data_IF_732563753111
#
_entry.id   IF_732563753111
#
_cell.length_a   1.000
_cell.length_b   1.000
_cell.length_c   1.000
_cell.angle_alpha   90.00
_cell.angle_beta   90.00
_cell.angle_gamma   90.00
#
_symmetry.space_group_name_H-M   'P 1'
#
loop_
_entity.id
_entity.type
_entity.pdbx_description
1 polymer ?
#
# COMPACT_ATOMS: atom_id res chain seq x y z
N UNK A 1 6.99 10.17 -17.89
CA UNK A 1 5.67 9.42 -17.59
C UNK A 1 5.99 8.79 -16.00
N UNK A 2 4.56 9.03 -14.75
CA UNK A 2 4.65 8.49 -13.57
C UNK A 2 4.19 7.21 -14.15
N UNK A 3 4.74 5.93 -13.94
CA UNK A 3 4.15 5.01 -14.42
C UNK A 3 4.21 3.83 -13.23
N UNK A 4 3.99 4.69 -11.97
CA UNK A 4 3.75 4.21 -10.47
C UNK A 4 3.09 3.30 -10.77
N UNK A 5 1.76 2.97 -11.36
CA UNK A 5 1.06 1.66 -11.50
C UNK A 5 1.76 0.55 -11.76
N UNK A 6 2.06 0.63 -13.18
CA UNK A 6 3.00 -0.34 -14.00
C UNK A 6 4.49 -1.08 -12.91
N UNK A 7 4.38 -0.37 -11.89
CA UNK A 7 5.54 -0.72 -11.02
C UNK A 7 4.96 -1.63 -10.10
N UNK A 8 3.86 -1.37 -9.36
CA UNK A 8 3.34 -2.48 -8.42
C UNK A 8 3.42 -3.48 -9.09
N UNK A 9 3.12 -4.43 -7.79
CA UNK A 9 3.16 -6.22 -7.86
C UNK A 9 1.76 -5.93 -8.09
N UNK A 10 0.80 -5.25 -7.77
CA UNK A 10 -0.96 -5.87 -8.65
C UNK A 10 -0.85 -5.26 -10.23
N UNK A 11 0.46 -4.96 -10.54
CA UNK A 11 0.01 -4.99 -12.49
C UNK A 11 -0.63 -5.99 -13.27
N UNK A 12 0.26 -7.20 -13.08
CA UNK A 12 0.70 -8.30 -13.51
C UNK A 12 -1.11 -8.85 -13.21
N UNK A 13 -1.70 -8.66 -12.20
CA UNK A 13 -2.77 -9.39 -11.94
C UNK A 13 -3.96 -8.61 -12.93
N UNK A 14 -3.82 -6.81 -12.79
CA UNK A 14 -5.00 -6.28 -13.94
C UNK A 14 -4.96 -6.85 -15.21
N UNK A 15 -3.68 -7.19 -16.08
CA UNK A 15 -3.75 -7.59 -17.30
C UNK A 15 -4.27 -8.87 -17.19
N UNK A 16 -4.51 -9.70 -16.13
CA UNK A 16 -5.23 -11.17 -15.78
C UNK A 16 -6.68 -10.38 -15.48
N UNK A 17 -7.06 -9.30 -15.69
CA UNK A 17 -8.31 -9.50 -14.77
C UNK A 17 -8.86 -9.78 -13.83
N UNK A 18 -7.37 -9.84 -12.72
CA UNK A 18 -7.92 -10.34 -10.89
C UNK A 18 -8.05 -9.17 -10.12
N UNK A 19 -8.67 -9.40 -9.60
CA UNK A 19 -8.75 -7.90 -8.55
C UNK A 19 -8.04 -8.16 -7.79
N UNK A 20 -6.86 -7.70 -7.49
CA UNK A 20 -5.96 -7.20 -6.71
C UNK A 20 -5.48 -5.56 -6.29
N UNK A 21 -6.07 -5.30 -5.05
CA UNK A 21 -5.50 -3.94 -4.25
C UNK A 21 -4.19 -3.72 -3.34
N UNK A 22 -3.41 -2.36 -4.15
CA UNK A 22 -2.23 -2.28 -3.71
C UNK A 22 -2.63 -0.76 -2.81
N UNK A 23 -2.09 -1.02 -1.25
CA UNK A 23 -2.46 0.34 -0.88
C UNK A 23 -1.26 1.10 -0.40
N UNK A 24 -0.75 1.73 -0.38
CA UNK A 24 0.46 2.38 -0.30
C UNK A 24 0.51 4.10 0.64
N UNK A 25 1.07 3.76 1.17
CA UNK A 25 1.53 5.10 1.71
C UNK A 25 1.94 6.38 1.71
N UNK A 26 3.22 6.49 0.20
CA UNK A 26 3.35 7.54 -0.35
C UNK A 26 3.47 7.31 -2.12
N UNK A 27 3.97 8.08 -2.67
CA UNK A 27 3.90 8.20 -3.92
C UNK A 27 5.33 8.34 -4.40
N UNK A 28 5.45 8.10 -5.88
CA UNK A 28 6.66 8.41 -6.77
C UNK A 28 7.03 9.89 -6.35
N UNK A 29 6.65 10.85 -5.66
CA UNK A 29 7.14 12.32 -5.47
C UNK A 29 7.14 12.09 -4.19
N UNK A 30 7.25 11.18 -3.02
CA UNK A 30 8.26 11.37 -2.17
C UNK A 30 9.41 11.65 -2.04
N UNK A 31 9.89 12.32 -1.10
CA UNK A 31 11.44 13.12 -1.29
C UNK A 31 12.19 11.59 -0.88
N UNK A 32 11.92 10.63 -0.65
CA UNK A 32 13.27 9.98 0.17
C UNK A 32 12.56 8.73 -1.02
N UNK A 33 11.42 8.76 -1.79
CA UNK A 33 11.48 7.42 -2.86
C UNK A 33 12.54 6.82 -3.74
N UNK A 34 13.34 6.22 -3.91
CA UNK A 34 14.49 5.12 -4.40
C UNK A 34 15.65 6.61 -3.95
N UNK A 35 15.76 6.71 -2.57
CA UNK A 35 16.70 7.45 -1.77
C UNK A 35 17.83 6.61 -1.13
N UNK A 36 19.24 6.93 -1.33
CA UNK A 36 19.45 5.74 0.44
C UNK A 36 18.85 6.72 1.97
N UNK A 37 18.07 7.69 2.04
CA UNK A 37 17.62 8.12 2.97
C UNK A 37 16.74 7.70 3.68
N UNK A 38 15.75 6.60 2.64
CA UNK A 38 14.84 5.75 2.53
C UNK A 38 14.60 5.12 4.02
N UNK A 39 14.63 5.35 5.00
CA UNK A 39 15.07 5.37 6.37
C UNK A 39 13.88 5.24 6.98
N UNK A 40 13.42 4.33 8.04
CA UNK A 40 12.42 4.26 9.44
C UNK A 40 11.91 5.65 9.47
N UNK A 41 13.16 6.93 10.19
CA UNK A 41 13.30 8.16 10.68
C UNK A 41 12.19 8.79 10.21
N UNK A 42 12.16 8.71 8.54
CA UNK A 42 11.38 9.35 7.94
C UNK A 42 10.00 8.99 7.73
N UNK A 43 9.52 7.88 8.38
CA UNK A 43 8.13 7.67 7.90
C UNK A 43 7.16 8.13 8.86
N UNK A 44 5.90 8.61 8.50
CA UNK A 44 4.76 8.83 8.99
C UNK A 44 3.89 7.70 9.72
N UNK A 45 4.38 8.03 10.97
CA UNK A 45 3.85 6.90 11.96
C UNK A 45 2.61 7.23 12.38
N UNK A 46 1.99 8.20 12.23
CA UNK A 46 0.88 8.47 12.80
C UNK A 46 -0.22 8.35 11.62
N UNK A 47 0.45 8.66 10.40
CA UNK A 47 -0.42 8.34 9.24
C UNK A 47 -0.27 6.82 9.13
N UNK A 48 0.58 6.05 9.54
CA UNK A 48 0.65 4.11 9.10
C UNK A 48 -0.49 3.69 10.40
N UNK A 49 0.20 4.45 11.59
CA UNK A 49 -0.99 3.90 12.58
C UNK A 49 -2.27 3.82 11.89
N UNK A 50 -2.87 5.04 11.54
CA UNK A 50 -4.47 5.11 10.76
C UNK A 50 -4.83 4.10 9.99
N UNK A 51 -3.94 3.59 9.04
CA UNK A 51 -3.90 2.99 7.91
C UNK A 51 -3.91 1.96 7.94
N UNK A 52 -3.03 1.02 9.32
CA UNK A 52 -3.25 -0.31 9.36
C UNK A 52 -4.73 -0.41 10.55
N UNK A 53 -4.84 0.57 11.13
CA UNK A 53 -6.36 0.60 11.69
C UNK A 53 -7.59 0.41 10.99
N UNK A 54 -7.04 1.17 10.28
CA UNK A 54 -8.23 1.21 9.06
C UNK A 54 -8.55 -0.11 7.67
N UNK A 55 -7.05 -0.93 8.02
CA UNK A 55 -7.00 -2.38 6.88
C UNK A 55 -8.24 -3.41 7.99
N UNK A 56 -7.27 -3.20 9.24
CA UNK A 56 -7.90 -4.11 9.72
C UNK A 56 -9.18 -4.10 10.67
N UNK A 57 -9.64 -2.82 10.95
CA UNK A 57 -11.08 -2.59 10.58
C UNK A 57 -12.13 -3.23 9.51
N UNK A 58 -11.63 -2.91 7.91
CA UNK A 58 -12.34 -3.68 6.95
C UNK A 58 -12.13 -4.86 6.65
N UNK A 59 -11.18 -5.53 6.99
CA UNK A 59 -10.77 -6.91 7.03
C UNK A 59 -11.48 -8.02 8.37
N UNK A 60 -11.74 -7.44 9.53
CA UNK A 60 -12.27 -7.94 10.45
C UNK A 60 -13.70 -8.63 10.19
N UNK A 61 -14.70 -8.32 9.64
CA UNK A 61 -16.23 -8.49 9.16
C UNK A 61 -16.09 -9.77 8.34
N UNK A 62 -14.70 -10.27 7.58
CA UNK A 62 -14.75 -11.54 6.45
C UNK A 62 -13.74 -12.27 6.77
N UNK A 63 -12.92 -12.34 7.53
CA UNK A 63 -12.52 -12.96 8.42
C UNK A 63 -13.53 -13.89 9.59
N UNK A 64 -14.74 -12.93 10.45
CA UNK A 64 -15.34 -13.62 11.03
C UNK A 64 -16.09 -14.99 10.64
N UNK A 65 -17.04 -14.44 9.01
CA UNK A 65 -17.89 -15.31 8.45
C UNK A 65 -17.49 -16.59 8.42
N UNK A 66 -15.98 -16.95 8.57
CA UNK A 66 -15.38 -18.24 8.39
C UNK A 66 -15.27 -19.25 9.75
N UNK A 67 -16.02 -18.81 10.79
CA UNK A 67 -16.00 -19.87 12.01
C UNK A 67 -17.68 -19.98 12.32
#
# INVERSE_FOLDING_TARGET
>A
MQQLYKRSDNFPFSELKIPANTIMLGTDKDKYYHHPDDEWQTLDYNLMEKVVRAIAMAITPFMRIGH
#
